data_IF_142264765588
#
_entry.id   IF_142264765588
#
_cell.length_a   1.000
_cell.length_b   1.000
_cell.length_c   1.000
_cell.angle_alpha   90.00
_cell.angle_beta   90.00
_cell.angle_gamma   90.00
#
_symmetry.space_group_name_H-M   'P 1'
#
loop_
_entity.id
_entity.type
_entity.pdbx_description
1 polymer ?
#
# COMPACT_ATOMS: atom_id res chain seq x y z
N UNK A 1 -3.38 3.13 14.22
CA UNK A 1 -2.86 2.91 12.56
C UNK A 1 -1.83 2.87 12.51
N UNK A 2 -0.91 3.69 13.36
CA UNK A 2 0.71 4.20 13.21
C UNK A 2 1.48 2.52 13.47
N UNK A 3 1.07 1.47 14.77
CA UNK A 3 1.90 0.41 14.49
C UNK A 3 1.73 -0.79 13.57
N UNK A 4 0.41 -0.36 12.77
CA UNK A 4 0.72 -1.40 11.59
C UNK A 4 0.50 -0.97 10.53
N UNK A 5 1.06 0.43 10.53
CA UNK A 5 2.22 1.09 9.17
C UNK A 5 3.47 0.43 9.44
N UNK A 6 3.64 1.05 10.92
CA UNK A 6 4.94 0.29 11.05
C UNK A 6 5.29 -1.63 10.62
N UNK A 7 4.69 -2.14 11.38
CA UNK A 7 4.35 -3.40 11.26
C UNK A 7 4.79 -3.69 9.60
N UNK A 8 4.37 -3.46 8.77
CA UNK A 8 4.00 -3.40 7.12
C UNK A 8 5.46 -2.77 6.35
N UNK A 9 6.01 -1.76 7.54
CA UNK A 9 6.57 -1.12 6.21
C UNK A 9 8.13 -1.71 6.17
N UNK A 10 8.71 -2.57 7.32
CA UNK A 10 10.14 -3.44 7.12
C UNK A 10 10.03 -4.36 5.85
N UNK A 11 8.90 -4.58 4.97
CA UNK A 11 8.64 -5.59 3.99
C UNK A 11 8.76 -4.34 2.45
N UNK A 12 8.56 -3.03 2.74
CA UNK A 12 8.93 -2.05 1.29
C UNK A 12 10.13 -2.13 0.55
N UNK A 13 10.40 -2.32 -0.16
CA UNK A 13 11.45 -2.23 -1.30
C UNK A 13 12.48 -1.01 -1.25
N UNK A 14 11.45 -0.37 -0.83
CA UNK A 14 11.79 1.48 -0.50
C UNK A 14 12.58 1.80 1.16
N UNK A 15 13.87 1.93 1.19
CA UNK A 15 14.54 2.44 2.63
C UNK A 15 13.81 3.21 3.16
N UNK A 16 13.47 4.32 2.76
CA UNK A 16 12.69 5.59 3.19
C UNK A 16 10.85 5.24 3.34
N UNK A 17 10.86 5.09 4.78
CA UNK A 17 9.25 4.98 4.50
C UNK A 17 8.43 6.15 5.14
N UNK A 18 7.69 6.86 4.46
CA UNK A 18 7.03 8.13 5.39
C UNK A 18 6.54 7.93 6.52
N UNK A 19 6.21 8.45 7.62
CA UNK A 19 5.75 8.66 8.55
C UNK A 19 4.24 8.80 8.81
N UNK A 20 3.50 8.40 9.02
CA UNK A 20 1.95 8.28 9.30
C UNK A 20 2.06 9.95 10.31
N UNK A 21 2.92 10.43 10.86
CA UNK A 21 2.94 11.72 11.56
C UNK A 21 1.51 12.08 12.55
N UNK A 22 1.05 13.25 13.11
CA UNK A 22 0.25 13.91 14.25
C UNK A 22 -0.56 14.62 13.33
N UNK A 23 -1.45 15.03 13.84
CA UNK A 23 -2.71 16.07 13.24
C UNK A 23 -1.88 17.75 13.27
N UNK A 24 -0.47 17.36 13.71
CA UNK A 24 0.01 18.77 13.17
C UNK A 24 0.94 18.71 11.98
N UNK A 25 0.98 17.42 11.33
CA UNK A 25 1.54 17.25 9.92
C UNK A 25 1.43 17.73 8.62
N UNK A 26 2.32 18.50 8.25
CA UNK A 26 2.07 19.58 6.72
C UNK A 26 1.24 18.83 5.85
N UNK A 27 0.19 19.56 4.81
CA UNK A 27 -0.49 18.44 4.30
C UNK A 27 0.17 17.70 3.05
N UNK A 28 1.36 18.64 2.48
CA UNK A 28 2.74 18.15 1.99
C UNK A 28 2.73 16.52 2.14
N UNK A 29 3.62 16.37 3.96
CA UNK A 29 3.82 15.17 4.33
C UNK A 29 2.52 14.40 4.37
N UNK A 30 1.52 14.98 4.59
CA UNK A 30 0.29 13.59 4.77
C UNK A 30 0.33 13.00 3.55
N UNK A 31 0.15 13.77 2.15
CA UNK A 31 -0.35 13.06 0.81
C UNK A 31 1.45 12.43 0.51
N UNK A 32 2.29 12.70 1.07
CA UNK A 32 3.81 11.60 0.30
C UNK A 32 3.83 10.67 1.41
N UNK A 33 2.94 10.63 2.28
CA UNK A 33 2.27 9.35 3.12
C UNK A 33 1.61 8.23 2.28
N UNK A 34 0.51 8.86 2.21
CA UNK A 34 -0.60 8.25 1.00
C UNK A 34 -0.26 7.67 -0.04
N UNK A 35 0.58 8.66 -0.82
CA UNK A 35 1.10 8.24 -2.16
C UNK A 35 2.24 6.60 -2.17
N UNK A 36 3.15 7.37 -1.15
CA UNK A 36 3.67 5.87 -0.85
C UNK A 36 3.03 4.46 -0.80
N UNK A 37 1.94 4.73 0.28
CA UNK A 37 1.10 3.27 0.54
C UNK A 37 0.51 2.95 -0.46
N UNK A 38 -0.03 3.50 -1.20
CA UNK A 38 -0.99 3.64 -2.32
C UNK A 38 -0.10 2.95 -3.19
N UNK A 39 1.08 3.09 -3.40
CA UNK A 39 2.40 2.25 -4.39
C UNK A 39 3.08 1.52 -3.69
N UNK A 40 2.54 1.03 -2.76
CA UNK A 40 3.87 0.09 -1.88
C UNK A 40 4.14 -1.10 -2.55
N UNK A 41 5.31 -1.49 -2.52
CA UNK A 41 5.96 -2.91 -3.32
C UNK A 41 6.31 -3.17 -1.90
N UNK A 42 6.51 -4.83 -2.23
CA UNK A 42 7.04 -5.90 -1.22
C UNK A 42 8.16 -6.24 -1.64
N UNK A 43 9.19 -6.48 -1.19
CA UNK A 43 10.26 -7.36 -1.36
C UNK A 43 10.05 -8.89 -0.74
N UNK A 44 8.92 -8.98 -0.47
CA UNK A 44 8.45 -10.27 0.14
C UNK A 44 8.01 -11.34 -0.72
N UNK A 45 8.66 -12.42 -0.83
CA UNK A 45 8.62 -13.40 -2.06
C UNK A 45 7.61 -14.53 -1.67
N UNK A 46 7.66 -14.85 -0.20
CA UNK A 46 6.82 -16.11 -0.28
C UNK A 46 7.48 -17.22 -0.68
N UNK A 47 8.53 -17.83 -0.85
CA UNK A 47 9.13 -18.77 -1.58
C UNK A 47 9.41 -19.95 -0.43
N UNK A 48 9.14 -19.39 0.92
CA UNK A 48 9.28 -20.79 1.78
C UNK A 48 7.82 -21.44 2.23
N UNK A 49 6.91 -20.93 1.62
CA UNK A 49 5.87 -21.75 1.01
C UNK A 49 5.18 -22.46 0.13
N UNK A 50 6.47 -22.80 -0.15
CA UNK A 50 6.62 -23.75 -1.71
C UNK A 50 6.29 -25.13 -1.08
N UNK A 51 5.26 -26.01 -1.53
CA UNK A 51 4.29 -26.88 -1.23
C UNK A 51 5.12 -28.14 -1.97
N UNK A 52 5.99 -28.00 -2.40
CA UNK A 52 6.96 -28.83 -3.45
C UNK A 52 8.44 -28.52 -3.57
N UNK A 53 9.18 -29.24 -3.46
CA UNK A 53 10.65 -28.96 -3.54
C UNK A 53 10.49 -29.53 -5.01
N UNK A 54 11.09 -28.35 -6.45
CA UNK A 54 11.56 -28.72 -7.34
C UNK A 54 13.08 -29.73 -7.72
N UNK A 55 13.29 -29.89 -7.17
CA UNK A 55 14.85 -30.89 -6.94
C UNK A 55 14.05 -32.21 -6.76
N UNK A 56 12.97 -32.41 -6.37
CA UNK A 56 12.24 -33.65 -6.34
C UNK A 56 12.04 -34.23 -7.11
N UNK A 57 11.68 -33.41 -8.17
CA UNK A 57 10.71 -33.89 -9.35
C UNK A 57 11.79 -35.08 -10.20
N UNK A 58 11.06 -36.09 -10.77
CA UNK A 58 12.13 -37.17 -11.39
C UNK A 58 12.14 -36.75 -12.60
N UNK A 59 11.69 -35.88 -13.62
CA UNK A 59 11.96 -35.59 -14.59
C UNK A 59 12.00 -34.19 -15.19
N UNK A 60 12.17 -33.41 -15.94
CA UNK A 60 12.13 -32.40 -16.87
C UNK A 60 10.84 -31.53 -16.52
N UNK A 61 9.65 -32.60 -17.17
CA UNK A 61 8.34 -32.19 -17.01
C UNK A 61 7.62 -31.75 -15.81
N UNK A 62 8.09 -33.07 -14.40
CA UNK A 62 7.42 -32.96 -13.22
C UNK A 62 8.14 -31.56 -12.36
N UNK A 63 9.50 -31.27 -12.71
CA UNK A 63 10.53 -30.32 -12.00
C UNK A 63 9.45 -28.63 -12.98
N UNK A 64 9.14 -29.18 -13.75
CA UNK A 64 8.10 -27.75 -14.30
C UNK A 64 7.15 -27.85 -13.84
N UNK A 65 6.23 -28.87 -13.84
CA UNK A 65 4.63 -28.70 -13.22
C UNK A 65 5.24 -28.29 -12.05
N UNK A 66 6.00 -28.88 -11.11
CA UNK A 66 5.95 -28.58 -9.26
C UNK A 66 6.40 -26.89 -9.39
N UNK A 67 7.35 -26.48 -10.70
CA UNK A 67 7.90 -24.70 -10.07
C UNK A 67 6.63 -23.89 -10.53
N UNK A 68 5.92 -24.34 -11.60
CA UNK A 68 4.30 -23.89 -12.21
C UNK A 68 3.46 -23.55 -10.72
N UNK A 69 3.27 -24.48 -9.76
CA UNK A 69 2.55 -24.77 -8.89
C UNK A 69 2.71 -23.89 -7.55
N UNK A 70 4.38 -24.10 -7.60
CA UNK A 70 4.99 -23.12 -6.64
C UNK A 70 4.89 -21.36 -6.84
N UNK A 71 5.26 -21.06 -8.03
CA UNK A 71 5.02 -19.86 -8.33
C UNK A 71 3.65 -19.36 -8.30
N UNK A 72 2.73 -20.49 -8.41
CA UNK A 72 1.20 -19.94 -8.34
C UNK A 72 0.89 -19.73 -7.44
N UNK A 73 1.20 -20.56 -6.15
CA UNK A 73 0.90 -20.11 -4.95
C UNK A 73 1.84 -18.86 -4.30
N UNK A 74 2.69 -18.57 -4.30
CA UNK A 74 3.48 -17.25 -4.26
C UNK A 74 3.02 -16.17 -5.23
N UNK A 75 2.70 -16.09 -6.12
CA UNK A 75 2.17 -15.11 -6.67
C UNK A 75 0.49 -14.92 -5.94
N UNK A 76 -0.53 -16.00 -5.44
CA UNK A 76 -1.54 -15.82 -4.65
C UNK A 76 -1.52 -15.29 -3.27
N UNK A 77 -0.32 -15.80 -2.82
CA UNK A 77 0.16 -15.10 -1.44
C UNK A 77 0.79 -13.36 -1.66
N UNK A 78 1.18 -13.62 -2.23
CA UNK A 78 1.78 -11.40 -2.55
C UNK A 78 0.32 -10.77 -3.06
N UNK A 79 -0.25 -11.43 -4.07
CA UNK A 79 -2.04 -10.76 -4.15
C UNK A 79 -2.52 -10.63 -2.74
N UNK A 80 -2.72 -11.49 -1.95
CA UNK A 80 -3.40 -11.13 -0.45
C UNK A 80 -2.30 -10.16 -0.27
N UNK A 81 -0.99 -10.40 0.02
CA UNK A 81 -0.29 -9.54 1.00
C UNK A 81 -0.91 -7.74 0.21
N UNK A 82 -0.88 -7.91 -0.72
CA UNK A 82 -1.02 -6.24 -1.19
C UNK A 82 -2.69 -5.96 -1.35
N UNK A 83 -3.62 -6.68 -1.24
CA UNK A 83 -5.06 -6.35 -1.07
C UNK A 83 -4.63 -6.11 0.36
N UNK A 84 -4.65 -6.64 1.20
CA UNK A 84 -4.23 -6.63 2.28
C UNK A 84 -3.86 -5.34 3.01
N UNK A 85 -2.57 -5.07 2.56
CA UNK A 85 -2.10 -3.70 2.35
C UNK A 85 -3.01 -2.40 1.87
N UNK A 86 -3.63 -2.71 1.29
CA UNK A 86 -4.11 -1.83 0.38
C UNK A 86 -5.58 -0.91 1.50
N UNK A 87 -5.89 -2.45 1.72
CA UNK A 87 -7.40 -2.60 2.69
C UNK A 87 -6.90 -1.59 3.88
N UNK A 88 -5.97 -1.62 4.41
CA UNK A 88 -5.57 -0.57 5.64
C UNK A 88 -5.23 0.27 5.21
N UNK A 89 -4.45 0.70 4.14
CA UNK A 89 -4.50 2.58 3.82
C UNK A 89 -5.73 2.92 3.45
N UNK A 90 -6.69 2.31 2.85
CA UNK A 90 -8.25 2.74 2.72
C UNK A 90 -8.42 3.38 4.36
N UNK A 91 -8.75 2.12 4.79
CA UNK A 91 -9.20 2.48 6.03
C UNK A 91 -8.32 3.35 6.68
N UNK A 92 -7.20 3.83 6.90
CA UNK A 92 -6.68 5.01 7.35
C UNK A 92 -6.81 6.26 6.77
N UNK A 93 -7.15 6.66 5.06
CA UNK A 93 -7.29 7.13 4.17
C UNK A 93 -9.02 8.12 4.66
N UNK A 94 -9.87 7.15 5.03
CA UNK A 94 -11.18 7.24 4.94
C UNK A 94 -11.51 7.66 6.29
N UNK A 95 -10.95 7.50 7.57
CA UNK A 95 -10.80 8.22 8.69
C UNK A 95 -9.64 9.02 9.10
N UNK A 96 -9.12 9.19 8.57
CA UNK A 96 -7.87 10.27 8.55
C UNK A 96 -8.77 11.45 8.91
N UNK A 97 -8.42 12.42 10.39
CA UNK A 97 -9.32 13.58 10.48
C UNK A 97 -8.54 15.06 9.71
N UNK A 98 -7.44 14.71 9.19
CA UNK A 98 -6.58 15.24 8.13
C UNK A 98 -6.92 15.42 6.78
N UNK A 99 -7.28 14.19 6.53
CA UNK A 99 -7.85 14.23 4.92
C UNK A 99 -9.28 14.90 5.13
N UNK A 100 -9.71 14.71 5.94
CA UNK A 100 -11.50 15.42 5.84
C UNK A 100 -11.04 16.90 5.85
N UNK A 101 -10.37 17.49 6.68
CA UNK A 101 -9.93 18.81 7.11
C UNK A 101 -9.12 19.33 5.46
N UNK A 102 -8.45 18.57 5.07
CA UNK A 102 -7.97 18.91 3.99
C UNK A 102 -8.82 19.53 2.67
N UNK A 103 -9.83 18.28 2.20
CA UNK A 103 -10.78 18.23 1.76
C UNK A 103 -11.76 19.56 1.77
N UNK A 104 -11.84 19.41 3.46
CA UNK A 104 -13.17 21.11 3.92
C UNK A 104 -12.62 22.28 2.81
N UNK A 105 -10.94 22.41 3.12
CA UNK A 105 -9.93 23.32 2.68
C UNK A 105 -10.45 23.73 1.30
N UNK A 106 -10.15 22.64 0.46
CA UNK A 106 -10.42 22.40 -0.75
C UNK A 106 -11.64 22.63 -1.54
N UNK A 107 -13.05 22.43 -0.85
CA UNK A 107 -14.12 22.98 -1.36
C UNK A 107 -14.19 24.72 -0.78
N UNK A 108 -13.46 24.97 0.16
CA UNK A 108 -13.47 26.46 0.74
C UNK A 108 -13.17 27.62 0.02
N UNK A 109 -11.80 27.25 -0.51
CA UNK A 109 -11.08 27.54 -1.61
C UNK A 109 -11.73 27.47 -2.88
N UNK A 110 -12.49 26.43 -3.53
CA UNK A 110 -13.34 26.60 -4.65
C UNK A 110 -14.40 27.81 -4.65
N UNK A 111 -15.51 27.54 -3.77
CA UNK A 111 -16.22 28.23 -3.29
C UNK A 111 -15.89 29.72 -2.87
N UNK A 112 -14.93 29.89 -2.97
CA UNK A 112 -14.47 31.20 -2.66
C UNK A 112 -14.25 32.01 -4.21
N UNK A 113 -13.58 31.39 -4.49
CA UNK A 113 -12.92 31.25 -5.98
C UNK A 113 -14.22 32.06 -6.73
N UNK A 114 -15.73 30.83 -6.46
CA UNK A 114 -16.09 30.79 -8.14
C UNK A 114 -16.98 32.39 -7.21
N UNK A 115 -17.26 32.63 -5.96
CA UNK A 115 -18.00 33.74 -5.52
C UNK A 115 -17.19 35.16 -6.04
N UNK A 116 -15.64 35.13 -6.36
CA UNK A 116 -15.36 36.29 -6.85
C UNK A 116 -15.16 36.40 -7.55
N UNK A 117 -15.21 35.29 -8.88
CA UNK A 117 -15.49 35.57 -10.01
C UNK A 117 -17.51 36.17 -10.67
N UNK A 118 -18.17 35.87 -9.50
CA UNK A 118 -19.46 35.99 -9.41
C UNK A 118 -19.48 37.87 -9.51
N UNK A 119 -18.59 38.10 -8.39
CA UNK A 119 -18.73 39.72 -8.03
C UNK A 119 -18.19 40.12 -9.34
N UNK A 120 -17.33 40.15 -10.01
CA UNK A 120 -17.00 40.52 -11.14
C UNK A 120 -17.43 40.58 -12.59
#
# INVERSE_FOLDING_TARGET
>A
FTPYFEMNARWSEKKNVPPLGDNSTPRENVEKFYNFWYDFESWREYSYLDAEEKEKGQDRDERRWIEKQNKAVRAKKKKEEMSRIRALVDLSYNNDPRIVRFKQEDKDKKLAAKRARQVL
#
